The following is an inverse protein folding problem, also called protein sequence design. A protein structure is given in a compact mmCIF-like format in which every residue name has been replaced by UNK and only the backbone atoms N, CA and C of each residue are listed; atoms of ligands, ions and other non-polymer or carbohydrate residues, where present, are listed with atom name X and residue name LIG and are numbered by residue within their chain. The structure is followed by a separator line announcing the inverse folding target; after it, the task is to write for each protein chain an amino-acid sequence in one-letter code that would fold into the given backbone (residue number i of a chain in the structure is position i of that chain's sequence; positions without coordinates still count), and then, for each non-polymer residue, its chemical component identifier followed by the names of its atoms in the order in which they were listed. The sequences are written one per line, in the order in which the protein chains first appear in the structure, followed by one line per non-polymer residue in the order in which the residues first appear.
data_IF_094809016290
#
_entry.id   IF_094809016290
#
_cell.length_a   1.000
_cell.length_b   1.000
_cell.length_c   1.000
_cell.angle_alpha   90.00
_cell.angle_beta   90.00
_cell.angle_gamma   90.00
#
_symmetry.space_group_name_H-M   'P 1'
#
loop_
_entity.id
_entity.type
_entity.pdbx_description
1 polymer ?
#
# COMPACT_ATOMS: atom_id res chain seq x y z
N UNK A 1 -34.38 -22.62 -69.95
CA UNK A 1 -34.17 -21.45 -70.05
C UNK A 1 -34.79 -21.15 -68.71
N UNK A 2 -34.09 -21.02 -67.52
CA UNK A 2 -34.56 -20.97 -65.85
C UNK A 2 -34.32 -19.70 -65.53
N UNK A 3 -34.62 -19.27 -64.59
CA UNK A 3 -34.30 -17.52 -64.00
C UNK A 3 -33.47 -17.76 -62.63
N UNK A 4 -32.02 -17.45 -62.47
CA UNK A 4 -31.13 -17.25 -61.25
C UNK A 4 -31.71 -16.62 -60.47
N UNK A 5 -32.25 -16.73 -58.75
CA UNK A 5 -32.76 -16.22 -58.23
C UNK A 5 -31.35 -15.80 -57.07
N UNK A 6 -31.25 -14.66 -56.98
CA UNK A 6 -30.42 -13.74 -55.74
C UNK A 6 -30.33 -14.54 -54.26
N UNK A 7 -29.67 -15.15 -53.76
CA UNK A 7 -29.30 -15.00 -52.14
C UNK A 7 -28.32 -14.16 -51.75
N UNK A 8 -27.90 -13.30 -51.37
CA UNK A 8 -26.81 -12.47 -50.34
C UNK A 8 -26.79 -13.11 -49.37
N UNK A 9 -25.27 -13.63 -48.91
CA UNK A 9 -25.17 -14.20 -47.81
C UNK A 9 -24.28 -13.31 -46.92
N UNK A 10 -24.36 -13.07 -45.84
CA UNK A 10 -23.98 -12.46 -45.40
C UNK A 10 -22.78 -12.86 -44.37
N UNK A 11 -21.54 -12.96 -44.32
CA UNK A 11 -20.78 -13.28 -44.02
C UNK A 11 -20.54 -12.33 -42.34
N UNK A 12 -20.74 -13.12 -41.24
CA UNK A 12 -20.46 -12.37 -39.93
C UNK A 12 -19.09 -13.02 -39.25
N UNK A 13 -17.94 -11.66 -39.36
CA UNK A 13 -16.70 -11.96 -39.71
C UNK A 13 -16.59 -11.64 -37.38
N UNK A 14 -16.57 -12.80 -37.15
CA UNK A 14 -15.95 -12.75 -35.73
C UNK A 14 -14.86 -12.64 -35.05
N UNK A 15 -14.67 -11.46 -34.62
CA UNK A 15 -13.31 -10.81 -34.15
C UNK A 15 -13.25 -11.43 -32.91
N UNK A 16 -12.29 -11.97 -32.65
CA UNK A 16 -11.71 -13.16 -31.50
C UNK A 16 -10.91 -11.75 -30.61
N UNK A 17 -11.83 -10.52 -29.81
CA UNK A 17 -10.87 -10.18 -28.42
C UNK A 17 -10.83 -10.79 -27.87
N UNK A 18 -9.11 -11.44 -27.75
CA UNK A 18 -8.30 -11.71 -27.01
C UNK A 18 -8.61 -11.04 -25.40
N UNK A 19 -8.83 -11.24 -24.29
CA UNK A 19 -9.62 -10.79 -23.39
C UNK A 19 -7.71 -11.75 -22.38
N UNK A 20 -7.45 -10.69 -22.05
CA UNK A 20 -6.01 -10.39 -21.35
C UNK A 20 -6.34 -10.96 -19.94
N UNK A 21 -6.84 -12.11 -19.60
CA UNK A 21 -7.03 -12.45 -18.50
C UNK A 21 -5.94 -11.74 -17.08
N UNK A 22 -7.02 -10.78 -16.48
CA UNK A 22 -6.25 -10.20 -15.30
C UNK A 22 -5.79 -12.02 -14.15
N UNK A 23 -4.61 -11.31 -14.18
CA UNK A 23 -3.93 -12.52 -13.16
C UNK A 23 -4.17 -12.61 -12.04
N UNK A 24 -4.77 -13.61 -11.55
CA UNK A 24 -5.08 -14.11 -10.18
C UNK A 24 -3.94 -14.08 -9.40
N UNK A 25 -4.31 -13.94 -7.93
CA UNK A 25 -3.40 -14.10 -6.84
C UNK A 25 -2.51 -14.88 -7.03
N UNK A 26 -1.43 -15.16 -6.94
CA UNK A 26 -0.15 -16.00 -7.06
C UNK A 26 -0.50 -16.85 -5.75
N UNK A 27 -0.11 -18.06 -5.77
CA UNK A 27 -0.79 -18.99 -4.86
C UNK A 27 0.70 -19.26 -4.38
N UNK A 28 1.20 -18.86 -2.81
CA UNK A 28 2.70 -19.02 -2.25
C UNK A 28 2.19 -20.12 -1.23
N UNK A 29 2.47 -21.28 -0.78
CA UNK A 29 2.48 -22.65 0.15
C UNK A 29 0.61 -22.45 0.41
N UNK A 30 -0.28 -22.73 -0.37
CA UNK A 30 -1.84 -22.35 0.55
C UNK A 30 -2.43 -21.52 0.67
N UNK A 31 -1.46 -20.32 0.96
CA UNK A 31 -2.10 -18.84 0.51
C UNK A 31 -2.34 -17.96 -0.97
N UNK A 32 -3.26 -17.38 -0.77
CA UNK A 32 -3.61 -16.68 -1.39
C UNK A 32 -2.67 -15.54 -1.17
N UNK A 33 -2.40 -14.81 -2.03
CA UNK A 33 -1.29 -13.67 -1.97
C UNK A 33 -1.66 -12.69 -3.40
N UNK A 34 -2.52 -11.90 -2.29
CA UNK A 34 -2.95 -10.49 -2.70
C UNK A 34 -2.07 -9.55 -3.47
N UNK A 35 -0.86 -9.30 -3.19
CA UNK A 35 0.08 -8.41 -3.94
C UNK A 35 0.81 -8.86 -4.74
N UNK A 36 1.04 -8.67 -5.86
CA UNK A 36 1.30 -9.88 -6.90
C UNK A 36 3.23 -9.72 -7.08
N UNK A 37 3.49 -8.46 -6.49
CA UNK A 37 5.30 -8.46 -6.41
C UNK A 37 5.63 -8.69 -5.13
N UNK A 38 4.86 -9.69 -4.26
CA UNK A 38 5.14 -9.93 -3.02
C UNK A 38 5.76 -11.51 -3.15
N UNK A 39 6.55 -11.89 -2.03
CA UNK A 39 7.12 -13.20 -1.70
C UNK A 39 6.90 -13.40 -0.41
N UNK A 40 6.04 -14.33 -0.09
CA UNK A 40 5.36 -14.43 1.07
C UNK A 40 6.48 -14.97 1.74
N UNK A 41 6.82 -15.40 3.17
CA UNK A 41 7.36 -16.24 3.65
C UNK A 41 7.13 -17.29 5.11
N UNK A 42 7.23 -17.82 5.80
CA UNK A 42 6.52 -19.10 6.34
C UNK A 42 6.70 -18.32 7.90
N UNK A 43 7.53 -17.20 7.91
CA UNK A 43 8.16 -16.60 9.58
C UNK A 43 6.96 -15.25 9.39
N UNK A 44 6.43 -15.47 9.00
CA UNK A 44 5.44 -14.13 8.94
C UNK A 44 6.04 -12.71 8.46
N UNK A 45 6.79 -12.98 7.43
CA UNK A 45 7.58 -11.58 6.60
C UNK A 45 7.19 -11.75 5.29
N UNK A 46 7.22 -10.73 4.28
CA UNK A 46 6.43 -10.72 3.25
C UNK A 46 7.93 -9.61 2.67
N UNK A 47 8.47 -10.14 1.62
CA UNK A 47 9.68 -9.27 0.98
C UNK A 47 8.93 -8.64 -0.50
N UNK A 48 9.02 -7.10 -0.67
CA UNK A 48 8.93 -6.44 -1.74
C UNK A 48 9.65 -6.37 -2.48
N UNK A 49 9.98 -5.38 -3.93
CA UNK A 49 10.64 -4.92 -4.11
C UNK A 49 10.98 -3.28 -3.49
N UNK A 50 12.20 -2.83 -3.75
CA UNK A 50 12.41 -1.52 -2.88
C UNK A 50 12.96 -0.30 -4.21
N UNK A 51 12.45 0.93 -3.86
CA UNK A 51 12.56 1.43 -5.01
C UNK A 51 13.28 2.77 -4.21
N UNK A 52 14.18 3.67 -5.21
CA UNK A 52 14.71 5.01 -4.74
C UNK A 52 14.12 6.13 -4.93
N UNK A 53 13.33 7.01 -3.69
CA UNK A 53 13.17 8.11 -3.65
C UNK A 53 13.52 9.58 -3.22
N UNK A 54 13.27 10.44 -3.03
CA UNK A 54 13.92 11.85 -2.73
C UNK A 54 13.30 12.74 -2.16
N UNK A 55 13.77 13.42 -0.93
CA UNK A 55 12.48 14.15 -0.51
C UNK A 55 13.59 15.27 0.29
N UNK A 56 13.17 16.74 0.07
CA UNK A 56 13.79 17.52 0.89
C UNK A 56 15.98 17.30 0.17
N UNK A 57 15.79 16.63 -0.80
CA UNK A 57 17.36 16.33 -1.21
C UNK A 57 17.93 15.22 -0.61
N UNK A 58 17.09 14.54 0.36
CA UNK A 58 17.84 13.45 1.33
C UNK A 58 17.17 12.11 0.28
N UNK A 59 17.92 11.26 0.05
CA UNK A 59 17.55 10.07 -0.78
C UNK A 59 16.67 9.17 0.55
N UNK A 60 15.65 8.23 -0.18
CA UNK A 60 14.76 7.52 0.72
C UNK A 60 14.78 6.10 0.06
N UNK A 61 14.18 5.64 0.71
CA UNK A 61 13.96 3.92 0.24
C UNK A 61 12.26 3.84 0.11
N UNK A 62 11.63 3.06 -0.81
CA UNK A 62 9.99 2.97 -0.26
C UNK A 62 9.76 1.90 -1.48
N UNK A 63 8.66 1.44 -0.73
CA UNK A 63 7.71 0.19 -1.57
C UNK A 63 6.82 0.97 -2.20
N UNK A 64 6.13 0.11 -3.27
CA UNK A 64 4.70 0.15 -3.80
C UNK A 64 3.57 -0.72 -3.24
N UNK A 65 2.46 -0.21 -2.20
CA UNK A 65 1.52 -1.33 -2.47
C UNK A 65 0.32 -1.39 -3.01
N UNK A 66 0.02 -0.40 -3.82
CA UNK A 66 -1.42 -0.03 -4.51
C UNK A 66 -1.31 0.89 -5.12
N UNK A 67 -1.83 1.28 -6.14
CA UNK A 67 -2.11 2.36 -7.16
C UNK A 67 -3.40 2.51 -8.07
N UNK A 68 -4.02 3.73 -8.18
CA UNK A 68 -4.98 4.25 -8.17
C UNK A 68 -5.86 3.70 -9.74
N UNK A 69 -4.70 3.40 -11.08
CA UNK A 69 -4.95 3.28 -12.43
C UNK A 69 -4.20 2.04 -12.66
N UNK A 70 -4.84 1.26 -14.19
CA UNK A 70 -4.30 0.29 -14.29
C UNK A 70 -2.99 0.46 -15.04
N UNK A 71 -2.13 1.63 -15.32
CA UNK A 71 -1.46 1.71 -16.38
C UNK A 71 -0.42 1.84 -14.71
N UNK A 72 -0.12 2.48 -13.71
CA UNK A 72 0.26 2.51 -12.46
C UNK A 72 0.65 0.90 -11.98
N UNK A 73 -0.30 0.96 -11.70
CA UNK A 73 -0.82 -0.87 -11.22
C UNK A 73 0.49 -2.09 -11.78
N UNK A 74 0.36 -1.92 -12.81
CA UNK A 74 1.02 -2.54 -14.21
C UNK A 74 2.83 -1.94 -13.90
N UNK A 75 3.27 -0.85 -14.29
CA UNK A 75 4.08 -0.49 -13.66
C UNK A 75 5.16 -0.84 -12.87
N UNK A 76 4.25 -1.32 -11.35
CA UNK A 76 5.17 -1.75 -10.16
C UNK A 76 4.34 -2.61 -10.10
N UNK A 77 3.84 -3.56 -10.59
CA UNK A 77 3.26 -4.69 -10.09
C UNK A 77 2.18 -4.96 -9.04
N UNK A 78 1.76 -4.40 -8.41
CA UNK A 78 0.77 -4.06 -7.69
C UNK A 78 -0.59 -4.10 -7.42
N UNK A 79 -1.40 -4.19 -6.55
CA UNK A 79 -2.84 -3.90 -6.83
C UNK A 79 -3.40 -2.85 -7.44
N UNK A 80 -4.54 -2.69 -8.45
CA UNK A 80 -5.19 -1.29 -8.60
C UNK A 80 -6.36 -1.49 -7.64
N UNK A 81 -5.74 -0.09 -6.86
CA UNK A 81 -7.24 0.30 -5.86
C UNK A 81 -8.19 1.48 -6.32
N UNK A 82 -9.01 1.71 -7.00
CA UNK A 82 -9.76 2.95 -7.45
C UNK A 82 -10.25 3.34 -6.24
N UNK A 83 -10.08 3.37 -5.10
CA UNK A 83 -10.27 4.03 -4.00
C UNK A 83 -9.46 5.53 -3.38
N UNK A 84 -8.05 5.10 -4.18
CA UNK A 84 -6.85 5.55 -4.06
C UNK A 84 -6.82 7.06 -4.99
N UNK A 85 -7.75 7.20 -6.04
CA UNK A 85 -8.42 8.38 -6.45
C UNK A 85 -8.77 9.66 -5.48
N UNK A 86 -9.39 9.16 -4.81
CA UNK A 86 -10.55 10.23 -3.98
C UNK A 86 -9.44 10.15 -2.73
N UNK A 87 -8.26 10.27 -2.90
CA UNK A 87 -7.25 10.42 -1.29
C UNK A 87 -7.29 12.04 -1.48
N UNK A 88 -7.35 12.82 -2.40
CA UNK A 88 -7.93 14.54 -2.29
C UNK A 88 -6.89 15.26 -1.87
N UNK A 89 -6.38 15.81 -0.86
CA UNK A 89 -4.90 16.65 0.28
C UNK A 89 -4.76 15.50 0.60
N UNK A 90 -4.95 14.56 0.98
CA UNK A 90 -4.04 13.53 1.75
C UNK A 90 -3.17 12.92 1.14
N UNK A 91 -3.09 13.12 -0.24
CA UNK A 91 -2.24 12.74 -1.39
C UNK A 91 -0.97 13.86 -0.90
N UNK A 92 0.44 13.32 -1.19
CA UNK A 92 1.11 14.35 -1.01
C UNK A 92 1.91 14.73 -2.70
N UNK A 93 1.69 15.95 -3.10
CA UNK A 93 2.23 15.57 -4.52
C UNK A 93 3.68 15.00 -4.93
N UNK A 94 4.08 14.42 -5.85
CA UNK A 94 5.34 13.96 -6.45
C UNK A 94 5.64 13.52 -7.99
N UNK A 95 6.56 13.64 -8.58
CA UNK A 95 7.15 13.11 -9.44
C UNK A 95 8.45 11.77 -10.07
N UNK A 96 8.38 11.60 -10.93
CA UNK A 96 9.79 10.82 -11.08
C UNK A 96 10.50 11.79 -11.94
N UNK A 97 11.96 11.55 -11.49
CA UNK A 97 13.18 12.09 -11.84
C UNK A 97 14.08 10.85 -12.16
N UNK A 98 14.06 11.07 -13.96
CA UNK A 98 15.38 9.50 -14.06
C UNK A 98 15.14 8.44 -13.20
N UNK A 99 13.87 7.80 -13.17
CA UNK A 99 13.43 7.07 -12.08
C UNK A 99 13.22 6.83 -10.61
N UNK A 100 13.55 8.00 -9.96
CA UNK A 100 13.42 8.25 -8.94
C UNK A 100 12.51 9.22 -8.38
N UNK A 101 11.87 9.11 -7.26
CA UNK A 101 10.40 9.49 -6.66
C UNK A 101 10.90 10.41 -6.01
N UNK A 102 10.34 11.76 -6.36
CA UNK A 102 10.47 13.08 -5.58
C UNK A 102 9.12 13.86 -5.16
N UNK A 103 9.38 14.15 -3.88
CA UNK A 103 8.20 14.19 -2.87
C UNK A 103 8.58 15.66 -2.34
N UNK A 104 7.55 15.86 -1.80
CA UNK A 104 8.11 17.43 -0.89
C UNK A 104 8.54 17.13 0.96
N UNK A 105 8.22 15.82 1.12
CA UNK A 105 8.05 15.47 2.54
C UNK A 105 8.72 14.18 3.03
N UNK A 106 9.69 13.82 3.71
CA UNK A 106 10.07 12.91 4.45
C UNK A 106 9.15 12.20 5.61
N UNK A 107 10.22 10.95 6.05
CA UNK A 107 10.09 10.49 7.64
C UNK A 107 11.37 10.66 7.99
N UNK A 108 11.10 11.32 9.59
CA UNK A 108 12.31 10.29 10.62
C UNK A 108 12.38 9.41 11.28
N UNK A 109 12.88 8.34 11.01
CA UNK A 109 13.58 7.22 11.68
C UNK A 109 13.91 6.77 13.18
N UNK A 110 14.13 7.91 13.32
CA UNK A 110 14.98 8.53 14.75
C UNK A 110 14.09 7.84 16.05
N UNK A 111 12.78 8.49 16.37
CA UNK A 111 11.75 8.27 17.28
C UNK A 111 11.68 6.44 18.02
N UNK A 112 12.23 6.41 19.29
CA UNK A 112 11.81 5.50 19.58
C UNK A 112 10.52 4.91 20.17
N UNK A 113 10.03 3.66 19.81
CA UNK A 113 8.87 3.39 19.78
C UNK A 113 8.03 2.53 21.02
N UNK A 114 7.12 3.47 21.76
CA UNK A 114 6.78 3.07 23.23
C UNK A 114 5.22 2.96 22.75
N UNK A 115 4.66 2.02 22.75
CA UNK A 115 3.01 1.14 22.14
C UNK A 115 2.52 1.67 24.10
N UNK A 116 3.28 1.31 24.98
CA UNK A 116 2.29 2.24 26.22
C UNK A 116 1.72 3.37 26.57
N UNK A 117 3.26 3.74 26.08
CA UNK A 117 2.59 5.65 26.14
C UNK A 117 2.28 6.11 24.33
N UNK A 118 1.86 5.14 23.74
CA UNK A 118 1.73 5.65 22.32
C UNK A 118 2.26 6.38 21.29
N UNK A 119 3.65 6.42 21.41
CA UNK A 119 4.66 6.85 20.91
C UNK A 119 5.21 6.22 19.20
N UNK A 120 5.06 6.51 18.45
CA UNK A 120 5.65 5.56 17.26
C UNK A 120 7.00 5.96 17.07
N UNK A 121 7.43 4.50 16.44
CA UNK A 121 8.90 4.76 16.37
C UNK A 121 9.47 5.36 15.07
N UNK A 122 8.34 5.84 14.49
CA UNK A 122 8.62 6.90 13.14
C UNK A 122 7.83 7.71 13.08
N UNK A 123 8.03 8.88 12.33
CA UNK A 123 7.39 10.35 12.30
C UNK A 123 7.21 10.79 10.98
N UNK A 124 6.21 10.94 10.09
CA UNK A 124 6.00 11.52 9.14
C UNK A 124 6.64 13.66 9.31
N UNK A 125 7.12 14.02 8.26
CA UNK A 125 7.56 15.21 8.51
C UNK A 125 5.78 16.27 8.31
N UNK A 126 5.53 17.19 8.52
CA UNK A 126 3.92 18.04 8.14
C UNK A 126 3.28 17.63 6.74
N UNK A 127 4.21 17.72 5.87
CA UNK A 127 4.08 17.34 4.59
C UNK A 127 3.78 16.08 3.93
N UNK A 128 4.35 15.10 4.44
CA UNK A 128 4.22 13.55 4.52
C UNK A 128 3.31 13.17 4.72
N UNK A 129 2.96 11.85 3.21
CA UNK A 129 2.09 11.01 3.21
C UNK A 129 2.50 9.69 2.67
N UNK A 130 2.34 8.52 3.08
CA UNK A 130 2.29 7.22 1.93
C UNK A 130 1.90 7.58 0.54
N UNK A 131 0.92 8.42 0.33
CA UNK A 131 0.02 8.12 -0.77
C UNK A 131 0.26 9.39 -1.84
N UNK A 132 0.94 9.47 -2.87
CA UNK A 132 1.51 9.97 -4.08
C UNK A 132 0.77 10.33 -4.93
N UNK A 133 0.43 11.25 -5.49
CA UNK A 133 -0.57 12.07 -6.40
C UNK A 133 0.70 12.57 -7.50
N UNK A 134 0.92 11.88 -8.56
CA UNK A 134 1.79 11.87 -9.91
C UNK A 134 1.23 12.65 -10.73
N UNK A 135 1.95 13.31 -12.03
CA UNK A 135 1.47 13.73 -13.01
C UNK A 135 1.00 12.86 -13.49
N UNK A 136 -0.42 13.68 -14.03
CA UNK A 136 -1.54 12.47 -14.90
C UNK A 136 -2.73 12.03 -13.94
N UNK A 137 -2.41 12.26 -12.39
CA UNK A 137 -3.26 12.57 -11.44
C UNK A 137 -3.69 10.97 -11.15
N UNK A 138 -2.92 10.26 -11.54
CA UNK A 138 -2.79 9.06 -10.81
C UNK A 138 -2.19 9.10 -9.66
N UNK A 139 -2.68 8.43 -7.83
CA UNK A 139 -2.49 8.02 -6.99
C UNK A 139 -1.58 6.54 -6.84
N UNK A 140 -0.37 6.74 -6.11
CA UNK A 140 0.37 5.36 -5.56
C UNK A 140 0.39 5.32 -4.38
N UNK A 141 0.29 4.35 -3.59
CA UNK A 141 0.73 3.88 -2.00
C UNK A 141 2.14 3.71 -2.21
N UNK A 142 3.15 4.58 -1.56
CA UNK A 142 4.30 4.59 -1.79
C UNK A 142 4.93 4.89 -0.63
N UNK A 143 4.92 4.25 0.67
CA UNK A 143 5.29 4.55 2.01
C UNK A 143 7.10 3.89 2.28
N UNK A 144 7.62 5.25 2.73
CA UNK A 144 8.71 5.05 3.23
C UNK A 144 9.24 4.14 4.08
N UNK A 145 11.03 3.69 3.53
CA UNK A 145 11.21 2.10 4.60
C UNK A 145 12.33 2.17 5.62
N UNK A 146 13.33 2.94 4.66
CA UNK A 146 14.45 3.84 5.16
C UNK A 146 15.19 4.61 4.63
N UNK A 147 15.67 5.54 5.66
CA UNK A 147 16.61 6.79 4.86
C UNK A 147 17.61 6.92 6.06
N UNK A 148 18.67 7.88 5.53
CA UNK A 148 19.59 8.46 6.70
C UNK A 148 19.76 8.31 8.29
N UNK A 149 18.27 8.51 8.27
CA UNK A 149 17.98 8.77 10.04
C UNK A 149 17.67 7.19 10.51
N UNK A 150 17.24 6.00 9.33
CA UNK A 150 16.80 4.50 10.65
C UNK A 150 15.93 3.85 9.45
N UNK A 151 15.36 2.67 9.88
CA UNK A 151 14.39 2.24 8.98
C UNK A 151 13.14 1.92 9.75
N UNK A 152 12.03 1.38 9.19
CA UNK A 152 10.86 1.56 9.55
C UNK A 152 11.08 0.53 10.59
N UNK A 153 10.18 0.31 11.29
CA UNK A 153 10.20 -0.39 12.74
C UNK A 153 9.90 -2.10 12.01
N UNK A 154 9.39 -2.47 10.78
CA UNK A 154 8.69 -3.46 10.60
C UNK A 154 9.71 -4.48 9.56
N UNK A 155 10.74 -3.05 9.06
CA UNK A 155 12.35 -4.10 8.41
C UNK A 155 12.70 -4.91 9.29
N UNK A 156 12.88 -6.18 8.54
CA UNK A 156 13.57 -7.16 9.08
C UNK A 156 14.80 -7.38 8.13
N UNK A 157 14.96 -6.58 6.95
CA UNK A 157 16.11 -7.16 6.04
C UNK A 157 15.58 -6.34 4.73
N UNK A 158 16.75 -5.62 4.50
CA UNK A 158 17.24 -4.54 3.17
C UNK A 158 18.27 -4.96 2.83
N UNK A 159 18.06 -5.00 0.82
CA UNK A 159 19.23 -5.74 0.01
C UNK A 159 18.40 -5.25 -1.03
N UNK A 160 19.94 -5.25 -1.97
CA UNK A 160 20.06 -4.89 -3.43
C UNK A 160 18.62 -4.71 -3.90
N UNK A 161 17.71 -3.72 -4.12
CA UNK A 161 16.37 -4.10 -4.64
C UNK A 161 15.12 -5.04 -4.30
N UNK A 162 15.62 -5.39 -3.14
CA UNK A 162 14.09 -5.84 -2.17
C UNK A 162 14.20 -5.14 -0.39
N UNK A 163 13.05 -5.38 -0.13
CA UNK A 163 12.91 -5.04 1.42
C UNK A 163 11.62 -6.37 2.17
N UNK A 164 12.60 -6.79 3.47
CA UNK A 164 11.82 -7.90 3.56
C UNK A 164 10.99 -7.12 5.01
N UNK A 165 9.69 -7.08 4.72
CA UNK A 165 8.99 -6.28 5.89
C UNK A 165 8.34 -7.76 7.14
N UNK A 166 8.52 -7.23 8.12
CA UNK A 166 7.41 -8.24 8.88
C UNK A 166 5.96 -7.94 9.43
N UNK A 167 4.77 -8.68 8.71
CA UNK A 167 3.51 -8.47 8.79
C UNK A 167 2.78 -8.72 10.19
N UNK A 168 1.71 -8.32 9.82
CA UNK A 168 0.63 -8.08 11.00
C UNK A 168 -0.24 -9.16 10.52
N UNK A 169 -0.46 -9.90 11.97
CA UNK A 169 -1.50 -11.01 11.85
C UNK A 169 -3.10 -10.20 11.77
N UNK A 170 -4.02 -10.56 11.25
CA UNK A 170 -5.21 -9.99 11.55
C UNK A 170 -6.75 -11.18 11.19
N UNK A 171 -7.92 -10.67 10.94
CA UNK A 171 -8.60 -11.63 10.77
C UNK A 171 -9.63 -10.34 9.54
N UNK A 172 -10.35 -10.79 8.22
CA UNK A 172 -10.68 -11.00 7.59
C UNK A 172 -12.11 -11.31 7.18
N UNK A 173 -13.51 -11.62 7.67
CA UNK A 173 -14.90 -12.04 6.97
C UNK A 173 -14.06 -13.83 7.27
N UNK A 174 -13.76 -13.68 8.44
CA UNK A 174 -13.74 -15.68 9.30
C UNK A 174 -12.56 -16.01 9.08
N UNK A 175 -11.68 -15.34 8.17
CA UNK A 175 -10.24 -16.10 7.51
C UNK A 175 -9.13 -15.20 8.75
N UNK A 176 -8.15 -15.70 8.64
CA UNK A 176 -6.88 -15.38 9.12
C UNK A 176 -6.00 -14.76 8.02
N UNK A 177 -6.12 -13.38 7.99
CA UNK A 177 -5.06 -12.80 7.26
C UNK A 177 -3.47 -11.86 7.87
N UNK A 178 -2.74 -12.10 6.62
CA UNK A 178 -1.40 -11.24 6.93
C UNK A 178 -1.47 -10.03 6.25
N UNK A 179 -1.18 -9.23 7.27
CA UNK A 179 -0.68 -7.56 5.99
C UNK A 179 0.09 -6.79 6.45
N UNK A 180 0.47 -6.08 6.15
CA UNK A 180 1.69 -4.57 6.05
C UNK A 180 0.52 -3.84 6.70
N UNK A 181 1.19 -3.26 7.35
CA UNK A 181 0.78 -1.62 8.05
C UNK A 181 1.72 -0.69 8.22
N UNK A 182 2.09 0.09 7.71
CA UNK A 182 3.13 0.86 7.04
C UNK A 182 3.10 2.53 7.59
N UNK A 183 1.92 2.97 7.60
CA UNK A 183 1.52 4.34 8.40
C UNK A 183 0.15 4.12 8.77
N UNK A 184 0.15 5.30 9.52
CA UNK A 184 -1.15 5.83 10.52
C UNK A 184 -1.34 7.17 10.54
N UNK A 185 -2.58 7.48 10.74
CA UNK A 185 -2.83 9.40 10.49
C UNK A 185 -2.70 9.72 12.44
N UNK A 186 -2.85 8.81 13.06
CA UNK A 186 -2.38 8.88 14.82
C UNK A 186 -1.19 7.58 15.56
N UNK A 187 -1.58 8.77 16.65
CA UNK A 187 0.04 8.10 17.34
C UNK A 187 0.16 7.08 18.12
N UNK A 188 -1.46 6.66 18.67
CA UNK A 188 -2.22 5.30 19.32
C UNK A 188 -2.01 4.21 18.36
N UNK A 189 -2.72 4.60 17.22
CA UNK A 189 -2.56 3.44 16.30
C UNK A 189 -1.02 3.11 15.70
N UNK A 190 -0.16 4.08 15.17
CA UNK A 190 1.01 3.99 14.43
C UNK A 190 1.83 3.05 15.29
N UNK A 191 1.95 4.10 16.71
CA UNK A 191 2.53 3.04 18.23
C UNK A 191 2.25 1.37 17.78
N UNK A 192 0.85 1.45 17.92
CA UNK A 192 0.49 -0.33 18.10
C UNK A 192 0.80 -0.91 17.05
N UNK A 193 0.81 -0.33 15.96
CA UNK A 193 1.07 -1.62 14.50
C UNK A 193 2.53 -1.36 14.13
N UNK A 194 3.25 -0.56 14.82
CA UNK A 194 4.83 -0.07 14.32
C UNK A 194 4.73 0.60 13.15
N UNK A 195 3.62 1.26 12.60
CA UNK A 195 3.83 2.33 11.74
C UNK A 195 4.39 3.60 11.46
N UNK A 196 4.28 4.51 10.31
CA UNK A 196 4.90 5.54 10.73
C UNK A 196 3.75 6.74 11.17
N UNK A 197 4.11 7.55 11.72
CA UNK A 197 2.90 8.09 11.85
C UNK A 197 2.76 9.21 10.62
N UNK A 198 1.83 9.67 9.94
CA UNK A 198 1.89 10.44 8.58
C UNK A 198 0.04 10.96 8.85
N UNK A 199 0.21 12.43 9.68
CA UNK A 199 -0.58 13.07 9.87
C UNK A 199 -1.94 13.45 8.84
N UNK A 200 -1.05 13.71 7.72
CA UNK A 200 -1.38 14.13 6.39
C UNK A 200 -2.31 13.37 5.75
N UNK A 201 -2.43 11.75 6.31
CA UNK A 201 -3.53 10.99 6.09
C UNK A 201 -5.10 11.12 6.30
N UNK A 202 -5.52 11.74 7.62
CA UNK A 202 -6.32 12.52 8.21
C UNK A 202 -7.12 13.05 6.91
N UNK A 203 -6.36 13.76 6.47
CA UNK A 203 -7.28 14.60 5.11
C UNK A 203 -7.75 13.56 4.33
N UNK A 204 -7.73 12.32 4.36
CA UNK A 204 -8.75 11.38 3.07
C UNK A 204 -9.70 11.42 3.39
N UNK A 205 -10.73 11.65 2.15
CA UNK A 205 -12.30 11.65 2.80
C UNK A 205 -13.36 11.11 3.22
N UNK A 206 -13.96 12.47 4.88
CA UNK A 206 -14.80 11.68 5.61
C UNK A 206 -14.24 10.71 6.88
N UNK A 207 -13.96 10.61 7.64
CA UNK A 207 -13.79 9.90 9.14
C UNK A 207 -14.95 8.79 8.81
N UNK A 208 -14.47 7.77 8.91
CA UNK A 208 -15.98 6.55 8.81
C UNK A 208 -15.78 5.97 7.84
N UNK A 209 -15.68 6.59 6.76
CA UNK A 209 -16.11 6.31 5.23
C UNK A 209 -15.48 5.30 4.52
N UNK A 210 -15.75 4.04 4.22
CA UNK A 210 -15.48 3.12 3.51
C UNK A 210 -16.24 3.07 1.63
N UNK A 211 -16.96 4.31 1.81
CA UNK A 211 -17.66 3.90 0.34
C UNK A 211 -16.91 3.88 -0.77
N UNK A 212 -17.14 3.88 -2.21
CA UNK A 212 -16.60 3.68 -3.43
C UNK A 212 -15.98 5.28 -3.51
N UNK A 213 -16.39 6.27 -3.07
CA UNK A 213 -16.00 7.72 -2.71
C UNK A 213 -15.05 8.05 -1.64
N UNK A 214 -14.43 7.24 -1.13
CA UNK A 214 -13.40 7.43 0.02
C UNK A 214 -12.36 6.63 -0.62
N UNK A 215 -11.06 7.11 0.19
CA UNK A 215 -9.57 6.90 0.04
C UNK A 215 -9.54 6.03 1.17
N UNK A 216 -10.43 6.02 2.46
CA UNK A 216 -10.19 5.04 3.71
C UNK A 216 -10.91 3.52 3.53
N UNK A 217 -10.41 2.52 4.38
CA UNK A 217 -10.83 0.94 4.38
C UNK A 217 -11.08 1.69 6.10
N UNK A 218 -11.90 0.46 6.33
CA UNK A 218 -12.10 0.48 7.87
C UNK A 218 -10.53 -0.82 8.36
N UNK A 219 -10.52 -0.59 9.26
CA UNK A 219 -9.60 -1.50 9.83
C UNK A 219 -9.45 -1.44 11.84
N UNK A 220 -9.73 -2.49 12.13
CA UNK A 220 -10.09 -2.58 13.84
C UNK A 220 -8.98 -2.81 14.03
N UNK A 221 -8.02 -2.36 14.87
CA UNK A 221 -6.66 -2.74 15.74
C UNK A 221 -7.21 -3.12 17.28
N UNK A 222 -6.38 -3.92 17.92
CA UNK A 222 -7.02 -4.29 19.44
C UNK A 222 -5.45 -4.77 19.65
N UNK A 223 -5.22 -4.10 21.39
CA UNK A 223 -4.35 -4.40 22.41
C UNK A 223 -4.93 -5.23 23.13
N UNK A 224 -4.46 -6.30 23.85
CA UNK A 224 -4.70 -6.75 25.31
C UNK A 224 -4.75 -5.60 25.87
N UNK A 225 -5.49 -5.45 27.28
CA UNK A 225 -5.67 -4.42 27.50
C UNK A 225 -4.68 -4.20 28.64
N UNK A 226 -4.52 -3.31 30.18
CA UNK A 226 -3.34 -3.54 31.08
C UNK A 226 -3.27 -5.15 31.50
N UNK A 227 -1.71 -5.19 31.33
CA UNK A 227 -0.96 -6.79 31.67
C UNK A 227 -0.37 -6.41 32.88
N UNK A 228 -0.18 -7.38 33.97
CA UNK A 228 0.19 -7.24 35.09
C UNK A 228 0.17 -8.03 36.42
N UNK A 229 0.48 -8.67 37.32
CA UNK A 229 0.13 -9.01 38.59
C UNK A 229 -0.67 -8.45 39.16
N UNK A 230 -0.08 -7.03 39.04
CA UNK A 230 -0.92 -6.10 40.29
C UNK A 230 -2.43 -5.18 39.37
N UNK A 231 -2.70 -5.64 38.41
CA UNK A 231 -3.36 -5.35 37.75
C UNK A 231 -4.71 -5.57 38.12
N UNK A 232 -5.79 -4.41 38.98
CA UNK A 232 -7.23 -4.66 39.54
C UNK A 232 -8.02 -5.35 38.21
N UNK A 233 -7.92 -5.38 37.24
CA UNK A 233 -9.14 -5.21 36.28
C UNK A 233 -8.81 -6.64 35.30
N UNK A 234 -7.36 -7.51 36.10
CA UNK A 234 -7.33 -8.52 35.31
C UNK A 234 -8.48 -9.34 35.69
#
# INVERSE_FOLDING_TARGET
MRPIRTTAALTLALATLGGTALAGPAQASGRTVFLASAVEHADHTVTLPVHRGRAGGASFWYVVLDASTSGAAQRFGVNRSNKLSNAGSAAQPGHFDHGVLVVGAGVDFRPDRDVGNGVPGSTGEDGYSPLVRLPGGAVIDAPQVANATGRHDKVVGLSAGRVTLRETEGRSRGNVVHYVSTDASKAGPAALEGATLAPRLDRAPRPGADGTDSARASLAAFTNGQVGADNPQR
#
